data_IF_890941047003
#
_entry.id   IF_890941047003
#
_cell.length_a   1.000
_cell.length_b   1.000
_cell.length_c   1.000
_cell.angle_alpha   90.00
_cell.angle_beta   90.00
_cell.angle_gamma   90.00
#
_symmetry.space_group_name_H-M   'P 1'
#
loop_
_entity.id
_entity.type
_entity.pdbx_description
1 polymer ?
#
# COMPACT_ATOMS: atom_id res chain seq x y z
N UNK A 1 -4.20 17.42 -10.00
CA UNK A 1 -4.09 16.06 -9.24
C UNK A 1 -3.18 15.83 -8.75
N UNK A 2 -1.74 16.03 -9.44
CA UNK A 2 -0.59 15.78 -8.50
C UNK A 2 -0.41 16.92 -6.80
N UNK A 3 -1.17 17.70 -7.31
CA UNK A 3 -1.00 18.43 -6.16
C UNK A 3 -1.64 18.41 -4.92
N UNK A 4 -2.77 17.91 -5.18
CA UNK A 4 -3.33 17.67 -4.24
C UNK A 4 -3.20 16.36 -3.91
N UNK A 5 -2.63 15.65 -4.67
CA UNK A 5 -2.23 14.27 -3.89
C UNK A 5 -1.20 15.11 -2.84
N UNK A 6 0.21 15.69 -3.44
CA UNK A 6 0.94 16.05 -2.13
C UNK A 6 0.47 16.56 -0.88
N UNK A 7 -0.86 17.30 -1.07
CA UNK A 7 -1.52 18.11 0.05
C UNK A 7 -1.46 17.06 0.83
N UNK A 8 -2.64 15.88 -0.16
CA UNK A 8 -3.41 14.90 1.14
C UNK A 8 -2.32 14.37 1.74
N UNK A 9 -1.33 14.01 1.37
CA UNK A 9 -0.02 12.77 2.11
C UNK A 9 0.31 13.92 2.94
N UNK A 10 0.74 15.02 2.68
CA UNK A 10 1.33 16.04 3.73
C UNK A 10 0.37 16.31 5.38
N UNK A 11 -0.80 16.09 4.88
CA UNK A 11 -2.58 16.07 5.64
C UNK A 11 -2.22 15.22 6.70
N UNK A 12 -2.21 14.14 5.81
CA UNK A 12 -2.38 12.62 6.82
C UNK A 12 -0.86 12.39 7.41
N UNK A 13 0.09 13.11 7.24
CA UNK A 13 1.37 12.74 7.94
C UNK A 13 1.24 14.20 9.50
N UNK A 14 0.95 14.84 9.04
CA UNK A 14 0.62 16.05 10.27
C UNK A 14 -0.49 15.51 11.11
N UNK A 15 -1.77 14.80 10.75
CA UNK A 15 -2.28 14.17 11.83
C UNK A 15 -2.40 13.12 12.22
N UNK A 16 -0.61 12.51 11.99
CA UNK A 16 -0.44 10.94 12.57
C UNK A 16 -0.93 10.08 12.42
N UNK A 17 -1.79 10.30 11.30
CA UNK A 17 -2.41 8.69 10.41
C UNK A 17 -1.18 7.66 10.24
N UNK A 18 -1.67 6.99 10.94
CA UNK A 18 -0.87 5.40 10.80
C UNK A 18 -0.16 5.54 9.60
N UNK A 19 1.28 4.38 9.45
CA UNK A 19 1.82 4.75 8.57
C UNK A 19 1.51 3.56 7.10
N UNK A 20 1.04 2.61 7.79
CA UNK A 20 0.57 1.55 6.74
C UNK A 20 -0.98 2.22 6.34
N UNK A 21 -1.43 3.20 6.81
CA UNK A 21 -2.78 3.41 6.14
C UNK A 21 -2.57 4.78 4.93
N UNK A 22 -1.09 5.76 5.34
CA UNK A 22 -0.37 6.25 4.03
C UNK A 22 -0.16 5.84 2.80
N UNK A 23 0.76 4.71 3.63
CA UNK A 23 1.17 3.50 2.62
C UNK A 23 0.12 3.39 1.60
N UNK A 24 -0.68 2.86 1.93
CA UNK A 24 -2.03 2.54 1.09
C UNK A 24 -2.77 3.62 0.17
N UNK A 25 -3.02 4.40 0.98
CA UNK A 25 -3.40 5.77 0.33
C UNK A 25 -2.51 6.16 -0.81
N UNK A 26 -1.05 6.25 -0.37
CA UNK A 26 -0.03 6.59 -1.50
C UNK A 26 -0.22 5.63 -2.70
N UNK A 27 -0.04 4.33 -2.51
CA UNK A 27 -0.40 3.39 -3.42
C UNK A 27 -1.76 3.54 -4.56
N UNK A 28 -3.06 3.55 -4.01
CA UNK A 28 -4.09 3.77 -4.23
C UNK A 28 -4.56 5.10 -5.29
N UNK A 29 -4.05 6.31 -4.48
CA UNK A 29 -3.71 7.22 -5.31
C UNK A 29 -2.95 7.73 -6.58
N UNK A 30 -1.98 6.90 -6.09
CA UNK A 30 -1.35 6.86 -7.26
C UNK A 30 -1.43 6.16 -8.98
N UNK A 31 -1.91 5.39 -8.28
CA UNK A 31 -3.11 4.52 -9.58
C UNK A 31 -4.30 5.10 -10.07
N UNK A 32 -4.93 5.59 -9.20
CA UNK A 32 -5.93 6.40 -9.58
C UNK A 32 -5.73 7.80 -10.17
N UNK A 33 -4.33 7.98 -10.21
CA UNK A 33 -4.22 9.51 -10.71
C UNK A 33 -3.78 9.26 -12.45
N UNK A 34 -3.54 7.87 -12.45
CA UNK A 34 -2.58 7.37 -13.86
C UNK A 34 -1.53 8.67 -14.09
N UNK A 35 -0.33 8.61 -13.76
CA UNK A 35 0.39 9.69 -14.18
C UNK A 35 1.28 9.23 -15.31
N UNK A 36 0.86 7.71 -15.51
CA UNK A 36 2.19 7.35 -16.43
C UNK A 36 0.90 6.52 -17.66
N UNK A 37 1.41 5.72 -18.63
CA UNK A 37 0.63 5.13 -19.54
C UNK A 37 0.96 3.34 -19.41
N UNK A 38 1.97 3.44 -18.57
CA UNK A 38 2.15 1.87 -18.42
C UNK A 38 3.12 1.92 -17.18
N UNK A 39 2.86 0.63 -16.34
CA UNK A 39 3.83 0.51 -14.71
C UNK A 39 3.17 1.35 -13.93
N UNK A 40 1.58 1.91 -14.05
CA UNK A 40 1.62 2.81 -12.92
C UNK A 40 1.16 1.49 -11.28
N UNK A 41 0.89 0.30 -11.87
CA UNK A 41 0.66 -0.67 -10.69
C UNK A 41 2.03 -0.85 -9.79
N UNK A 42 3.22 -0.58 -10.68
CA UNK A 42 4.24 -1.12 -10.26
C UNK A 42 4.79 -0.19 -9.52
N UNK A 43 5.13 1.45 -10.14
CA UNK A 43 5.15 2.60 -9.42
C UNK A 43 4.24 2.88 -8.50
N UNK A 44 3.41 2.73 -8.36
CA UNK A 44 2.51 2.59 -6.87
C UNK A 44 3.14 1.50 -6.09
N UNK A 45 3.28 0.66 -5.96
CA UNK A 45 3.83 -0.79 -5.48
C UNK A 45 4.71 -0.05 -4.87
N UNK A 46 5.82 0.59 -5.86
CA UNK A 46 7.50 1.09 -5.45
C UNK A 46 7.33 2.03 -4.22
N UNK A 47 6.65 2.83 -4.71
CA UNK A 47 6.44 4.12 -3.49
C UNK A 47 5.97 3.65 -2.00
N UNK A 48 4.91 2.66 -2.29
CA UNK A 48 4.27 2.09 -1.13
C UNK A 48 5.15 1.70 -0.16
N UNK A 49 5.97 0.74 -0.96
CA UNK A 49 7.27 -0.05 -0.28
C UNK A 49 8.40 1.01 0.38
N UNK A 50 8.69 1.68 -0.47
CA UNK A 50 9.98 2.71 0.37
C UNK A 50 8.88 3.68 1.27
N UNK A 51 7.97 4.21 1.29
CA UNK A 51 7.60 4.74 2.67
C UNK A 51 7.05 3.84 3.55
N UNK A 52 6.75 2.40 3.05
CA UNK A 52 6.88 1.67 4.61
C UNK A 52 8.17 1.72 5.63
N UNK A 53 9.47 1.26 4.42
CA UNK A 53 10.58 0.91 4.75
C UNK A 53 11.21 2.01 5.86
N UNK A 54 10.46 3.34 5.05
CA UNK A 54 11.20 4.57 5.78
C UNK A 54 10.75 4.59 7.22
N UNK A 55 9.19 4.18 7.13
CA UNK A 55 9.07 4.28 8.43
C UNK A 55 8.85 3.41 9.61
N UNK A 56 9.96 2.03 8.83
CA UNK A 56 10.42 0.68 10.04
C UNK A 56 9.68 -0.40 9.79
N UNK A 57 8.88 0.10 8.44
CA UNK A 57 8.21 -1.32 8.37
C UNK A 57 9.05 -2.33 7.19
N UNK A 58 8.25 -3.31 6.66
CA UNK A 58 8.59 -4.23 5.64
C UNK A 58 8.55 -4.36 4.65
N UNK A 59 8.57 -4.85 3.71
CA UNK A 59 8.19 -4.74 2.10
C UNK A 59 6.88 -5.36 2.14
N UNK A 60 5.81 -5.32 1.74
CA UNK A 60 4.99 -6.01 1.08
C UNK A 60 4.61 -6.54 -0.33
N UNK A 61 4.16 -7.84 -0.74
CA UNK A 61 4.01 -8.15 -1.77
C UNK A 61 2.66 -8.63 -2.43
N UNK A 62 1.90 -7.45 -2.60
CA UNK A 62 0.43 -7.44 -2.95
C UNK A 62 -0.36 -8.83 -4.27
N UNK A 63 0.90 -8.68 -4.58
CA UNK A 63 0.61 -10.12 -6.17
C UNK A 63 1.23 -11.21 -6.24
N UNK A 64 1.31 -11.89 -5.31
CA UNK A 64 2.13 -12.92 -4.70
C UNK A 64 1.84 -13.85 -5.72
N UNK A 65 -0.13 -14.28 -5.03
CA UNK A 65 -0.05 -15.27 -5.76
C UNK A 65 -1.48 -15.14 -6.51
N UNK A 66 -2.37 -15.94 -7.74
CA UNK A 66 -3.25 -15.76 -8.68
C UNK A 66 -4.56 -14.99 -7.76
N UNK A 67 -4.94 -15.90 -6.53
CA UNK A 67 -5.76 -15.75 -5.79
C UNK A 67 -5.40 -14.09 -5.22
N UNK A 68 -4.08 -13.60 -4.73
CA UNK A 68 -3.74 -12.51 -4.09
C UNK A 68 -3.86 -11.32 -5.17
N UNK A 69 -3.58 -12.04 -6.34
CA UNK A 69 -3.87 -10.48 -7.49
C UNK A 69 -5.19 -10.47 -7.41
N UNK A 70 -6.09 -11.45 -7.86
CA UNK A 70 -8.01 -10.97 -7.71
C UNK A 70 -7.81 -10.10 -6.68
N UNK A 71 -7.39 -10.26 -5.25
CA UNK A 71 -8.17 -9.73 -4.11
C UNK A 71 -7.83 -7.96 -4.39
N UNK A 72 -6.36 -7.82 -4.83
CA UNK A 72 -6.18 -6.96 -5.10
C UNK A 72 -6.60 -5.78 -6.01
N UNK A 73 -7.20 -6.25 -7.07
CA UNK A 73 -8.20 -5.62 -8.22
C UNK A 73 -8.93 -5.43 -7.49
N UNK A 74 -9.85 -6.35 -7.02
CA UNK A 74 -11.08 -6.45 -6.13
C UNK A 74 -10.92 -5.23 -5.13
N UNK A 75 -9.91 -4.79 -4.57
CA UNK A 75 -9.79 -4.02 -3.58
C UNK A 75 -10.06 -2.63 -4.15
N UNK A 76 -8.66 -2.27 -5.35
CA UNK A 76 -8.66 -1.29 -5.96
C UNK A 76 -10.08 -1.01 -6.54
N UNK A 77 -10.57 -1.88 -6.97
CA UNK A 77 -11.99 -1.52 -7.63
C UNK A 77 -13.04 -1.01 -6.61
N UNK A 78 -13.33 -1.15 -5.43
CA UNK A 78 -13.91 -0.78 -4.20
C UNK A 78 -13.47 0.42 -4.04
N UNK A 79 -12.54 1.05 -3.98
CA UNK A 79 -11.49 2.39 -3.41
C UNK A 79 -11.88 2.89 -4.55
N UNK A 80 -12.31 2.92 -5.95
CA UNK A 80 -12.28 3.74 -7.22
C UNK A 80 -13.17 3.86 -7.85
N UNK A 81 -14.26 2.54 -7.70
CA UNK A 81 -15.36 2.62 -8.21
C UNK A 81 -16.67 3.20 -6.83
N UNK A 82 -16.34 2.71 -6.53
CA UNK A 82 -17.71 2.36 -5.00
C UNK A 82 -17.10 3.51 -4.06
N UNK A 83 -15.71 3.93 -3.99
CA UNK A 83 -14.84 4.68 -3.10
C UNK A 83 -15.40 4.26 -1.45
N UNK A 84 -15.39 2.81 -1.34
CA UNK A 84 -14.66 2.30 -0.23
C UNK A 84 -12.72 1.68 0.13
N UNK A 85 -12.49 2.90 0.30
CA UNK A 85 -11.12 2.82 0.49
C UNK A 85 -10.52 1.54 1.59
N UNK A 86 -11.77 1.22 1.90
CA UNK A 86 -10.91 0.64 3.23
C UNK A 86 -10.65 -1.23 3.36
N UNK A 87 -11.53 -1.60 1.68
CA UNK A 87 -11.00 -3.05 2.02
C UNK A 87 -9.50 -3.49 1.42
N UNK A 88 -8.88 -1.61 0.67
CA UNK A 88 -7.16 -1.68 0.25
C UNK A 88 -6.46 -1.64 1.44
N UNK A 89 -7.02 -0.82 2.27
CA UNK A 89 -6.15 -0.61 3.52
C UNK A 89 -6.18 -1.91 4.59
N UNK A 90 -7.06 -2.51 4.62
CA UNK A 90 -7.13 -3.57 5.02
C UNK A 90 -6.04 -4.63 4.21
N UNK A 91 -6.34 -5.29 3.04
CA UNK A 91 -5.52 -5.58 2.32
C UNK A 91 -3.72 -5.13 2.66
N UNK A 92 -3.51 -3.83 2.20
CA UNK A 92 -2.36 -3.81 2.35
C UNK A 92 -1.91 -4.27 4.31
N UNK A 93 -2.68 -3.86 5.53
CA UNK A 93 -2.19 -4.56 7.01
C UNK A 93 -2.40 -5.40 6.78
N UNK A 94 -3.09 -6.13 5.92
CA UNK A 94 -3.36 -7.94 6.40
C UNK A 94 -1.60 -8.50 5.70
N UNK A 95 -1.01 -7.54 4.75
CA UNK A 95 -0.24 -8.16 4.00
C UNK A 95 1.07 -7.77 4.56
N UNK A 96 0.94 -6.84 5.40
CA UNK A 96 2.25 -5.88 6.37
C UNK A 96 2.18 -7.08 7.43
N UNK A 97 1.45 -7.43 7.77
CA UNK A 97 1.20 -8.58 8.95
C UNK A 97 1.98 -9.55 9.10
N UNK A 98 1.83 -10.16 7.35
CA UNK A 98 2.16 -11.74 7.50
C UNK A 98 3.53 -11.24 6.73
N UNK A 99 3.91 -10.19 6.30
CA UNK A 99 5.24 -9.78 6.68
C UNK A 99 6.19 -9.33 7.37
N UNK A 100 5.78 -9.14 8.66
CA UNK A 100 6.22 -8.81 9.69
C UNK A 100 6.31 -10.25 10.45
N UNK A 101 5.35 -11.26 10.34
CA UNK A 101 4.99 -12.22 10.87
C UNK A 101 6.24 -13.22 10.22
N UNK A 102 6.54 -13.47 9.21
CA UNK A 102 7.86 -14.02 8.34
C UNK A 102 9.20 -13.47 8.31
N UNK A 103 8.57 -12.17 8.86
CA UNK A 103 10.78 -11.61 9.39
C UNK A 103 11.10 -11.74 10.68
N UNK A 104 9.93 -11.82 12.00
CA UNK A 104 9.76 -12.26 13.13
C UNK A 104 10.49 -13.87 13.20
N UNK A 105 9.65 -14.64 12.64
CA UNK A 105 9.81 -15.98 12.24
C UNK A 105 11.50 -16.46 11.79
N UNK A 106 12.28 -15.40 10.95
CA UNK A 106 13.31 -15.90 10.47
C UNK A 106 14.30 -15.39 11.61
N UNK A 107 13.99 -14.45 12.39
CA UNK A 107 15.09 -13.81 12.87
C UNK A 107 14.96 -14.87 14.01
N UNK A 108 14.12 -15.40 14.34
CA UNK A 108 14.08 -16.46 15.97
C UNK A 108 14.62 -17.90 15.55
N UNK A 109 14.71 -17.56 13.79
CA UNK A 109 15.84 -19.11 13.94
C UNK A 109 16.75 -19.13 13.15
N UNK A 110 17.60 -17.65 13.22
CA UNK A 110 18.62 -17.19 13.70
C UNK A 110 19.65 -17.02 15.15
N UNK A 111 18.53 -17.36 15.96
CA UNK A 111 18.93 -17.01 17.31
C UNK A 111 19.08 -18.05 17.59
#
# INVERSE_FOLDING_TARGET
LMEDFILKFRELETKGTHPVLIAAYLHDELVRIHPFIDGNGRTSRLLMNLYLLRKGYTLVNLKGSDDAKLGYYKALEASHVEKHPEAFQILVAEAEKVSLQRYLSNLGETV
#
